data_IF_877360284209
#
_entry.id   IF_877360284209
#
_cell.length_a   1.000
_cell.length_b   1.000
_cell.length_c   1.000
_cell.angle_alpha   90.00
_cell.angle_beta   90.00
_cell.angle_gamma   90.00
#
_symmetry.space_group_name_H-M   'P 1'
#
loop_
_entity.id
_entity.type
_entity.pdbx_description
1 polymer ?
#
# COMPACT_ATOMS: atom_id res chain seq x y z
N UNK A 1 12.61 61.26 69.15
CA UNK A 1 11.46 60.51 69.48
C UNK A 1 11.32 58.91 68.38
N UNK A 2 11.50 58.03 69.39
CA UNK A 2 11.62 56.56 69.44
C UNK A 2 13.04 56.42 68.99
N UNK A 3 14.00 55.65 70.04
CA UNK A 3 13.66 54.67 71.06
C UNK A 3 13.66 53.08 69.79
N UNK A 4 14.38 52.15 70.12
CA UNK A 4 13.88 50.65 70.27
C UNK A 4 14.35 49.58 69.50
N UNK A 5 15.43 49.12 69.82
CA UNK A 5 15.89 47.65 69.48
C UNK A 5 16.59 47.59 68.11
N UNK A 6 17.85 47.05 67.81
CA UNK A 6 19.04 45.82 68.62
C UNK A 6 18.66 44.99 68.53
N UNK A 7 19.75 44.16 67.54
CA UNK A 7 20.51 42.83 67.74
C UNK A 7 19.32 41.74 67.17
N UNK A 8 19.65 41.25 65.76
CA UNK A 8 20.09 39.85 65.79
C UNK A 8 20.76 39.36 64.33
N UNK A 9 21.93 40.17 64.36
CA UNK A 9 22.96 39.02 63.88
C UNK A 9 23.07 37.90 64.11
N UNK A 10 23.39 37.23 62.94
CA UNK A 10 23.27 35.07 63.02
C UNK A 10 21.81 34.71 62.29
N UNK A 11 22.23 34.18 61.29
CA UNK A 11 22.17 32.85 60.48
C UNK A 11 21.68 32.81 59.29
N UNK A 12 22.39 32.41 58.30
CA UNK A 12 22.16 31.47 57.29
C UNK A 12 21.50 31.37 55.98
N UNK A 13 22.18 31.77 54.81
CA UNK A 13 22.00 30.79 53.95
C UNK A 13 20.80 29.56 53.46
N UNK A 14 19.79 30.24 53.10
CA UNK A 14 19.51 28.96 52.29
C UNK A 14 18.91 29.58 50.85
N UNK A 15 19.95 29.29 49.88
CA UNK A 15 19.32 28.78 48.34
C UNK A 15 18.31 28.20 48.24
N UNK A 16 17.25 29.02 47.53
CA UNK A 16 16.05 28.06 46.39
C UNK A 16 16.54 28.77 45.30
N UNK A 17 16.74 27.70 44.52
CA UNK A 17 16.35 27.64 42.98
C UNK A 17 15.29 27.19 42.28
N UNK A 18 14.59 28.99 42.07
CA UNK A 18 13.40 28.60 41.44
C UNK A 18 13.41 27.86 39.56
N UNK A 19 13.33 26.70 39.83
CA UNK A 19 13.23 26.05 38.21
C UNK A 19 11.73 26.22 38.00
N UNK A 20 11.93 27.03 37.62
CA UNK A 20 10.37 27.39 36.79
C UNK A 20 9.92 25.97 35.55
N UNK A 21 8.83 25.76 36.41
CA UNK A 21 8.38 24.25 36.24
C UNK A 21 7.53 24.79 35.04
N UNK A 22 7.88 24.16 33.51
CA UNK A 22 6.82 24.58 32.83
C UNK A 22 6.06 23.77 32.76
N UNK A 23 4.56 23.90 31.98
CA UNK A 23 3.33 22.88 32.09
C UNK A 23 3.93 21.82 31.52
N UNK A 24 4.56 20.45 31.56
CA UNK A 24 4.12 19.23 30.79
C UNK A 24 2.75 19.63 30.23
N UNK A 25 2.67 19.89 29.23
CA UNK A 25 1.47 19.62 28.12
C UNK A 25 1.41 17.90 28.23
N UNK A 26 0.66 17.32 28.77
CA UNK A 26 0.49 15.90 28.90
C UNK A 26 0.15 15.02 27.56
N UNK A 27 0.62 15.39 26.37
CA UNK A 27 0.35 14.61 25.38
C UNK A 27 -0.34 13.43 26.11
N UNK A 28 -1.75 13.12 25.91
CA UNK A 28 -2.28 11.86 25.92
C UNK A 28 -1.42 10.93 25.12
N UNK A 29 -0.26 10.43 25.60
CA UNK A 29 -0.09 9.30 24.83
C UNK A 29 -1.19 7.91 24.56
N UNK A 30 -2.35 8.59 23.68
CA UNK A 30 -3.08 7.03 23.17
C UNK A 30 -1.91 6.51 22.23
N UNK A 31 -1.99 5.09 22.72
CA UNK A 31 -1.48 4.32 21.71
C UNK A 31 -1.86 4.14 20.08
N UNK A 32 -0.87 4.44 19.55
CA UNK A 32 -0.96 3.78 17.79
C UNK A 32 -1.45 4.74 17.27
N UNK A 33 -1.65 6.58 17.17
CA UNK A 33 -1.75 7.43 16.22
C UNK A 33 -0.63 7.65 15.07
N UNK A 34 -1.12 7.71 14.05
CA UNK A 34 -0.21 7.89 12.37
C UNK A 34 -0.74 8.73 11.74
N UNK A 35 -0.97 9.84 12.43
CA UNK A 35 -1.98 10.83 12.03
C UNK A 35 -0.78 11.88 11.00
N UNK A 36 0.54 12.18 11.55
CA UNK A 36 1.39 12.71 11.21
C UNK A 36 1.80 11.80 9.54
N UNK A 37 2.28 10.34 10.07
CA UNK A 37 2.56 9.63 8.40
C UNK A 37 1.31 9.78 7.64
N UNK A 38 0.41 9.78 7.64
CA UNK A 38 -0.87 10.17 7.22
C UNK A 38 -0.43 11.63 6.44
N UNK A 39 -0.38 12.52 7.15
CA UNK A 39 -0.16 13.58 6.42
C UNK A 39 1.00 14.16 5.75
N UNK A 40 2.28 13.19 6.09
CA UNK A 40 3.30 13.96 5.49
C UNK A 40 3.00 12.59 4.16
N UNK A 41 2.60 11.25 3.96
CA UNK A 41 2.02 10.81 2.76
C UNK A 41 1.20 11.69 2.06
N UNK A 42 0.27 12.32 2.36
CA UNK A 42 -0.76 13.31 1.78
C UNK A 42 0.46 14.08 0.93
N UNK A 43 1.10 14.94 2.10
CA UNK A 43 2.14 16.03 1.44
C UNK A 43 3.02 15.69 0.11
N UNK A 44 3.64 14.67 0.62
CA UNK A 44 4.64 14.44 -0.66
C UNK A 44 4.00 13.09 -1.57
N UNK A 45 3.11 12.47 -1.82
CA UNK A 45 2.78 10.76 -2.50
C UNK A 45 1.29 11.50 -2.84
N UNK A 46 0.60 11.94 -2.92
CA UNK A 46 -0.74 12.49 -3.22
C UNK A 46 -0.90 12.03 -4.79
N UNK A 47 -0.15 13.11 -5.38
CA UNK A 47 0.26 12.80 -7.20
C UNK A 47 0.37 11.45 -7.69
N UNK A 48 1.11 10.96 -7.00
CA UNK A 48 1.63 9.27 -7.36
C UNK A 48 0.71 7.93 -7.52
N UNK A 49 -0.33 8.40 -6.23
CA UNK A 49 -1.27 7.55 -5.75
C UNK A 49 -2.27 7.51 -6.03
N UNK A 50 -3.31 8.78 -6.43
CA UNK A 50 -4.54 8.83 -7.05
C UNK A 50 -5.19 8.23 -8.29
N UNK A 51 -5.92 7.81 -8.77
CA UNK A 51 -6.75 7.70 -9.57
C UNK A 51 -6.32 8.66 -10.70
N UNK A 52 -6.43 8.30 -12.20
CA UNK A 52 -6.41 7.30 -13.10
C UNK A 52 -5.61 6.15 -12.72
N UNK A 53 -5.46 4.82 -13.01
CA UNK A 53 -4.88 3.89 -12.68
C UNK A 53 -3.44 3.76 -13.34
N UNK A 54 -3.60 4.55 -15.16
CA UNK A 54 -2.18 4.57 -15.62
C UNK A 54 -2.19 6.37 -15.79
N UNK A 55 -1.17 7.00 -16.18
CA UNK A 55 0.38 6.06 -15.86
C UNK A 55 0.72 5.83 -14.88
N UNK A 56 1.48 4.67 -14.30
CA UNK A 56 2.57 4.65 -13.14
C UNK A 56 3.73 5.80 -13.37
N UNK A 57 3.61 6.63 -12.30
CA UNK A 57 4.51 7.87 -12.70
C UNK A 57 5.75 7.21 -11.21
N UNK A 58 7.21 7.20 -11.66
CA UNK A 58 7.93 7.15 -10.61
C UNK A 58 7.97 7.96 -9.70
N UNK A 59 8.17 7.74 -7.95
CA UNK A 59 7.52 8.64 -6.96
C UNK A 59 9.19 9.82 -6.83
N UNK A 60 8.67 11.17 -6.22
CA UNK A 60 9.94 11.74 -5.76
C UNK A 60 10.75 10.98 -4.81
N UNK A 61 11.70 11.67 -4.61
CA UNK A 61 12.76 11.34 -3.34
C UNK A 61 11.81 11.44 -2.25
N UNK A 62 11.29 12.81 -1.68
CA UNK A 62 10.54 12.95 -0.50
C UNK A 62 8.82 12.30 -0.46
N UNK A 63 8.90 11.25 -1.53
CA UNK A 63 7.72 10.46 -1.37
C UNK A 63 8.54 9.04 -1.11
N UNK A 64 9.75 9.00 -1.31
CA UNK A 64 9.93 8.12 -0.93
C UNK A 64 10.31 7.64 0.65
N UNK A 65 11.20 9.01 0.98
CA UNK A 65 11.67 9.13 2.68
C UNK A 65 10.60 8.61 3.74
N UNK A 66 9.20 9.88 2.54
CA UNK A 66 7.81 9.52 3.57
C UNK A 66 7.15 8.38 3.80
N UNK A 67 7.50 7.39 2.46
CA UNK A 67 6.83 5.86 2.57
C UNK A 67 7.97 5.23 3.29
N UNK A 68 9.30 5.21 3.20
CA UNK A 68 10.47 4.65 4.36
C UNK A 68 10.17 5.03 5.74
N UNK A 69 9.31 5.94 6.20
CA UNK A 69 9.42 6.63 7.62
C UNK A 69 8.00 6.39 8.00
N UNK A 70 6.86 5.89 7.41
CA UNK A 70 5.68 6.09 7.79
C UNK A 70 5.46 4.67 8.15
N UNK A 71 4.49 4.46 9.63
CA UNK A 71 4.06 3.15 9.98
C UNK A 71 2.89 2.69 9.08
N UNK A 72 3.24 2.34 7.88
CA UNK A 72 2.33 1.40 7.14
C UNK A 72 1.40 0.22 7.60
N UNK A 73 1.86 -0.21 8.46
CA UNK A 73 0.04 -1.22 9.02
C UNK A 73 -0.51 -0.08 9.98
N UNK A 74 -0.44 0.60 10.49
CA UNK A 74 -1.58 1.80 10.95
C UNK A 74 -2.00 3.04 10.24
N UNK A 75 -1.22 3.39 8.93
CA UNK A 75 -1.61 4.46 7.89
C UNK A 75 -2.66 3.25 7.18
N UNK A 76 -2.37 2.20 7.27
CA UNK A 76 -3.56 1.01 6.10
C UNK A 76 -4.57 0.67 6.48
N UNK A 77 -4.66 0.75 8.23
CA UNK A 77 -5.82 0.71 9.28
C UNK A 77 -6.65 2.22 9.01
N UNK A 78 -6.13 3.18 8.19
CA UNK A 78 -6.90 4.34 8.43
C UNK A 78 -7.41 4.19 6.75
N UNK A 79 -7.33 4.17 6.29
CA UNK A 79 -8.01 3.61 4.82
C UNK A 79 -9.22 3.39 4.58
N UNK A 80 -10.14 4.14 4.45
CA UNK A 80 -11.59 3.83 4.46
C UNK A 80 -12.41 3.29 2.90
N UNK A 81 -13.04 2.52 2.87
CA UNK A 81 -13.73 2.94 1.35
C UNK A 81 -13.97 4.20 0.86
N UNK A 82 -14.19 5.19 1.14
CA UNK A 82 -14.49 6.68 0.74
C UNK A 82 -12.65 6.85 0.10
N UNK A 83 -11.57 6.54 0.91
CA UNK A 83 -10.16 6.84 0.69
C UNK A 83 -10.22 6.24 -0.70
N UNK A 84 -10.15 5.01 -0.93
CA UNK A 84 -10.22 3.76 -1.79
C UNK A 84 -10.80 4.43 -3.13
N UNK A 85 -11.73 5.60 -3.31
CA UNK A 85 -12.18 5.70 -4.19
C UNK A 85 -11.46 6.69 -4.82
N UNK A 86 -10.77 7.60 -3.61
CA UNK A 86 -9.32 8.46 -4.64
C UNK A 86 -8.27 7.97 -4.42
N UNK A 87 -7.80 7.02 -3.81
CA UNK A 87 -6.39 6.31 -4.47
C UNK A 87 -6.77 5.23 -5.12
N UNK A 88 -5.78 5.07 -5.79
CA UNK A 88 -5.92 3.86 -6.87
C UNK A 88 -4.43 2.63 -6.18
N UNK A 89 -4.91 1.31 -5.56
CA UNK A 89 -3.91 0.65 -4.54
C UNK A 89 -3.06 -0.33 -5.56
N UNK A 90 -2.95 -0.22 -7.02
CA UNK A 90 -2.19 -0.12 -7.74
C UNK A 90 -1.32 0.43 -7.96
N UNK A 91 -1.31 2.06 -8.08
CA UNK A 91 -0.13 2.86 -7.54
C UNK A 91 0.50 2.48 -6.65
N UNK A 92 -0.25 3.06 -5.21
CA UNK A 92 0.11 2.44 -3.47
C UNK A 92 1.29 1.56 -4.18
N UNK A 93 0.98 0.48 -4.45
CA UNK A 93 1.61 -0.69 -4.22
C UNK A 93 3.01 -1.07 -5.21
N UNK A 94 2.58 -0.02 -6.40
CA UNK A 94 4.15 0.73 -7.53
C UNK A 94 5.08 1.83 -6.48
N UNK A 95 4.27 2.43 -5.99
CA UNK A 95 4.69 2.92 -4.90
C UNK A 95 5.91 2.80 -3.90
N UNK A 96 4.98 1.66 -3.53
CA UNK A 96 5.78 1.55 -1.82
C UNK A 96 7.18 -0.14 -2.54
N UNK A 97 6.54 -0.40 -3.40
CA UNK A 97 7.77 -1.51 -4.02
C UNK A 97 8.99 -0.42 -4.89
N UNK A 98 8.17 0.80 -5.41
CA UNK A 98 9.71 1.33 -6.08
C UNK A 98 10.89 2.26 -5.03
N UNK A 99 9.99 2.72 -4.21
CA UNK A 99 10.58 3.23 -2.77
C UNK A 99 11.59 2.17 -1.70
N UNK A 100 11.39 0.69 -2.12
CA UNK A 100 12.17 -0.25 -1.18
C UNK A 100 11.45 -0.76 -0.30
N UNK A 101 10.14 -0.36 -0.17
CA UNK A 101 9.31 -0.87 1.04
C UNK A 101 7.84 -1.56 0.97
N UNK A 102 7.95 -2.76 0.16
CA UNK A 102 7.02 -3.18 -0.49
C UNK A 102 5.94 -3.99 1.04
N UNK A 103 4.20 -4.20 0.28
CA UNK A 103 3.70 -4.46 1.40
C UNK A 103 4.09 -6.15 1.89
N UNK A 104 4.17 -6.39 2.79
CA UNK A 104 4.76 -7.68 3.68
C UNK A 104 3.63 -9.04 2.90
N UNK A 105 3.80 -10.28 2.74
CA UNK A 105 2.62 -10.88 2.42
C UNK A 105 1.73 -11.15 3.29
N UNK A 106 0.74 -11.41 3.28
CA UNK A 106 -0.45 -11.43 4.28
C UNK A 106 -1.03 -9.95 4.86
N UNK A 107 -0.12 -9.04 4.76
CA UNK A 107 -0.54 -8.01 5.25
C UNK A 107 -1.73 -7.01 4.42
N UNK A 108 -2.45 -6.41 4.68
CA UNK A 108 -3.67 -5.40 4.89
C UNK A 108 -3.58 -3.86 4.25
N UNK A 109 -4.20 -3.63 3.42
CA UNK A 109 -4.45 -1.43 3.35
C UNK A 109 -5.47 -1.22 3.00
N UNK A 110 -6.38 -0.90 4.08
CA UNK A 110 -7.94 -0.94 3.54
C UNK A 110 -8.68 -2.10 3.54
N UNK A 111 -9.13 -2.35 2.31
CA UNK A 111 -9.41 -3.31 1.38
C UNK A 111 -8.79 -4.24 0.59
N UNK A 112 -7.73 -3.61 0.95
CA UNK A 112 -6.32 -4.24 -0.40
C UNK A 112 -5.62 -5.16 0.54
N UNK A 113 -6.05 -6.56 -0.31
CA UNK A 113 -4.90 -7.39 0.89
C UNK A 113 -3.91 -8.23 0.07
N UNK A 114 -2.54 -7.59 0.69
CA UNK A 114 -0.93 -8.48 0.56
C UNK A 114 -1.59 -9.91 0.81
N UNK A 115 -1.46 -10.36 -0.41
CA UNK A 115 -1.92 -12.09 -0.29
C UNK A 115 -0.74 -13.46 0.22
N UNK A 116 -0.48 -13.44 1.01
CA UNK A 116 0.61 -14.27 1.13
C UNK A 116 1.48 -15.22 0.21
N UNK A 117 0.27 -16.07 -0.74
CA UNK A 117 0.70 -15.73 -1.97
C UNK A 117 -0.54 -16.03 -3.26
N UNK A 118 -1.05 -15.26 -3.67
CA UNK A 118 -2.36 -15.05 -4.26
C UNK A 118 -2.57 -15.92 -4.59
N UNK A 119 -3.45 -16.67 -3.20
CA UNK A 119 -4.18 -17.96 -3.46
C UNK A 119 -5.81 -17.80 -3.16
N UNK A 120 -5.79 -16.42 -2.38
CA UNK A 120 -7.17 -16.16 -2.58
C UNK A 120 -7.92 -15.45 -4.10
N UNK A 121 -6.53 -14.65 -4.63
CA UNK A 121 -6.48 -14.13 -6.21
C UNK A 121 -6.84 -15.26 -7.39
N UNK A 122 -6.36 -16.15 -7.39
CA UNK A 122 -6.20 -17.44 -7.61
C UNK A 122 -7.49 -18.61 -7.77
N UNK A 123 -8.17 -18.34 -6.54
CA UNK A 123 -9.49 -19.04 -6.38
C UNK A 123 -10.60 -18.37 -7.09
N UNK A 124 -10.65 -16.92 -6.94
CA UNK A 124 -11.67 -15.97 -7.46
C UNK A 124 -11.51 -16.14 -9.21
N UNK A 125 -10.20 -16.22 -9.40
CA UNK A 125 -10.15 -16.17 -11.38
C UNK A 125 -10.10 -17.35 -11.49
N UNK A 126 -10.30 -18.63 -10.96
CA UNK A 126 -10.37 -20.20 -11.10
C UNK A 126 -12.01 -20.22 -11.22
N UNK A 127 -12.88 -19.01 -9.94
CA UNK A 127 -14.36 -19.62 -9.90
C UNK A 127 -15.02 -19.07 -11.62
N UNK A 128 -14.23 -17.70 -11.54
CA UNK A 128 -15.18 -17.04 -12.61
C UNK A 128 -14.54 -16.85 -13.80
N UNK A 129 -12.92 -16.74 -14.18
CA UNK A 129 -12.77 -16.57 -15.08
C UNK A 129 -12.17 -17.90 -15.74
N UNK A 130 -12.17 -19.30 -15.51
CA UNK A 130 -11.49 -20.72 -15.81
C UNK A 130 -12.01 -20.89 -17.04
N UNK A 131 -13.30 -20.79 -17.29
CA UNK A 131 -13.97 -21.24 -18.71
C UNK A 131 -13.38 -20.41 -20.01
N UNK A 132 -13.03 -19.09 -19.68
CA UNK A 132 -12.24 -18.21 -20.93
C UNK A 132 -11.02 -18.67 -21.21
N UNK A 133 -10.14 -19.31 -20.37
CA UNK A 133 -8.51 -19.05 -20.67
C UNK A 133 -7.68 -20.67 -20.82
N UNK A 134 -8.85 -21.86 -20.69
CA UNK A 134 -8.36 -22.90 -20.62
C UNK A 134 -8.26 -23.62 -22.64
N UNK A 135 -7.27 -24.75 -22.39
CA UNK A 135 -7.14 -25.05 -24.06
C UNK A 135 -8.13 -25.72 -24.46
N UNK A 136 -8.72 -25.90 -25.69
CA UNK A 136 -7.72 -25.51 -26.88
C UNK A 136 -7.94 -23.79 -26.59
N UNK A 137 -6.97 -23.26 -27.61
CA UNK A 137 -6.46 -21.71 -27.93
C UNK A 137 -7.78 -21.21 -28.65
N UNK A 138 -7.94 -21.86 -29.65
CA UNK A 138 -9.58 -21.51 -30.10
C UNK A 138 -10.65 -22.04 -30.13
N UNK A 139 -11.67 -21.71 -29.72
CA UNK A 139 -12.22 -20.17 -30.27
C UNK A 139 -11.83 -19.26 -28.59
N UNK A 140 -11.36 -18.26 -29.35
CA UNK A 140 -11.21 -17.08 -27.79
C UNK A 140 -13.40 -16.31 -27.95
N UNK A 141 -13.49 -16.83 -26.50
CA UNK A 141 -14.64 -16.19 -26.36
C UNK A 141 -14.54 -15.01 -25.00
N UNK A 142 -15.71 -14.22 -25.46
CA UNK A 142 -15.32 -13.08 -24.28
C UNK A 142 -15.59 -13.51 -23.05
N UNK A 143 -15.04 -12.60 -22.30
CA UNK A 143 -15.27 -13.04 -20.61
C UNK A 143 -16.65 -12.65 -20.09
N UNK A 144 -16.87 -12.73 -19.35
CA UNK A 144 -18.07 -12.03 -18.33
C UNK A 144 -17.54 -10.74 -17.74
N UNK A 145 -18.47 -9.72 -17.35
CA UNK A 145 -18.78 -8.77 -16.51
C UNK A 145 -17.78 -8.63 -15.21
N UNK A 146 -18.30 -9.94 -14.28
CA UNK A 146 -17.80 -11.09 -13.19
C UNK A 146 -16.42 -11.16 -13.52
N UNK A 147 -15.90 -12.21 -14.49
CA UNK A 147 -14.57 -12.39 -14.64
C UNK A 147 -13.43 -10.85 -15.04
N UNK A 148 -13.96 -10.07 -15.46
CA UNK A 148 -13.31 -9.03 -15.82
C UNK A 148 -12.89 -8.27 -14.47
N UNK A 149 -14.14 -8.03 -13.52
CA UNK A 149 -14.16 -7.77 -12.37
C UNK A 149 -13.20 -8.12 -11.07
N UNK A 150 -12.96 -9.13 -11.55
CA UNK A 150 -11.74 -10.57 -10.66
C UNK A 150 -10.23 -9.60 -11.83
N UNK A 151 -10.27 -9.85 -12.94
CA UNK A 151 -9.54 -9.77 -13.77
C UNK A 151 -8.63 -8.20 -13.33
N UNK A 152 -9.56 -7.38 -13.14
CA UNK A 152 -9.08 -5.95 -12.54
C UNK A 152 -8.36 -5.68 -11.13
N UNK A 153 -8.44 -6.76 -10.73
CA UNK A 153 -8.33 -6.35 -9.07
C UNK A 153 -7.02 -7.46 -8.35
N UNK A 154 -7.10 -8.46 -9.48
CA UNK A 154 -5.94 -9.44 -8.53
C UNK A 154 -4.67 -9.19 -8.70
N UNK A 155 -3.28 -9.77 -7.93
CA UNK A 155 -2.34 -9.21 -8.32
C UNK A 155 -1.90 -10.50 -9.71
N UNK A 156 -1.69 -9.79 -10.67
CA UNK A 156 -1.02 -10.55 -11.87
C UNK A 156 -0.09 -10.74 -11.55
N UNK A 157 0.93 -9.72 -10.96
CA UNK A 157 2.66 -10.41 -11.07
C UNK A 157 2.62 -11.50 -10.49
N UNK A 158 2.16 -11.43 -8.75
CA UNK A 158 1.91 -12.81 -8.13
C UNK A 158 1.68 -14.18 -8.58
N UNK A 159 0.39 -14.09 -9.31
CA UNK A 159 -0.28 -15.49 -9.73
C UNK A 159 0.82 -15.82 -11.38
N UNK A 160 0.91 -14.75 -11.49
CA UNK A 160 2.40 -15.69 -13.09
C UNK A 160 3.32 -15.88 -11.98
N UNK A 161 3.92 -15.84 -10.92
CA UNK A 161 4.74 -16.44 -10.32
C UNK A 161 4.59 -17.70 -10.01
N UNK A 162 3.42 -18.02 -9.71
CA UNK A 162 2.61 -19.28 -9.49
C UNK A 162 2.49 -20.06 -10.76
N UNK A 163 2.46 -19.33 -11.48
CA UNK A 163 1.96 -20.13 -13.29
C UNK A 163 3.11 -21.30 -13.24
N UNK A 164 3.29 -22.44 -13.27
CA UNK A 164 4.37 -23.45 -13.50
C UNK A 164 3.88 -23.93 -15.15
N UNK A 165 4.71 -25.06 -15.40
CA UNK A 165 5.00 -25.33 -16.86
C UNK A 165 3.40 -26.23 -16.94
N UNK A 166 3.03 -27.18 -15.21
CA UNK A 166 1.79 -27.59 -15.47
C UNK A 166 0.79 -27.14 -15.24
N UNK A 167 0.46 -25.88 -14.89
CA UNK A 167 -0.53 -25.47 -15.29
C UNK A 167 -0.51 -24.56 -16.43
N UNK A 168 0.49 -24.06 -17.34
CA UNK A 168 0.82 -23.66 -18.78
C UNK A 168 0.15 -24.97 -20.00
N UNK A 169 0.22 -25.99 -19.59
CA UNK A 169 -0.69 -27.06 -20.48
C UNK A 169 -1.70 -27.74 -20.58
N UNK A 170 -2.65 -26.51 -19.26
CA UNK A 170 -4.11 -26.46 -19.15
C UNK A 170 -4.60 -25.43 -19.42
N UNK A 171 -3.73 -24.51 -19.73
CA UNK A 171 -4.18 -22.74 -19.57
C UNK A 171 -3.80 -22.63 -20.96
N UNK A 172 -4.46 -21.93 -21.77
CA UNK A 172 -3.69 -21.19 -22.98
C UNK A 172 -3.36 -19.67 -22.57
N UNK A 173 -2.40 -19.57 -22.66
CA UNK A 173 -1.45 -18.17 -22.26
C UNK A 173 -2.00 -17.22 -23.52
N UNK A 174 -2.49 -17.64 -25.12
CA UNK A 174 -3.08 -16.49 -25.82
C UNK A 174 -4.43 -16.10 -24.84
N UNK A 175 -5.18 -16.97 -24.38
CA UNK A 175 -6.75 -16.62 -23.99
C UNK A 175 -6.29 -15.76 -22.92
N UNK A 176 -5.55 -15.89 -21.89
CA UNK A 176 -4.73 -15.41 -20.92
C UNK A 176 -4.99 -13.65 -21.33
N UNK A 177 -4.09 -13.53 -22.68
CA UNK A 177 -3.85 -12.61 -22.75
C UNK A 177 -4.85 -11.65 -23.75
N UNK A 178 -5.78 -12.44 -24.11
CA UNK A 178 -7.37 -11.86 -24.73
C UNK A 178 -7.75 -11.34 -23.71
N UNK A 179 -8.04 -12.12 -22.84
CA UNK A 179 -8.83 -11.70 -21.34
C UNK A 179 -8.32 -10.65 -20.96
N UNK A 180 -7.14 -10.68 -20.44
CA UNK A 180 -6.81 -9.21 -19.91
C UNK A 180 -6.30 -8.34 -20.61
N UNK A 181 -6.25 -8.56 -22.04
CA UNK A 181 -6.91 -7.24 -23.05
C UNK A 181 -8.28 -6.52 -23.25
N UNK A 182 -9.07 -7.81 -23.15
CA UNK A 182 -10.55 -7.42 -23.25
C UNK A 182 -11.17 -6.80 -21.63
N UNK A 183 -10.24 -7.00 -20.86
CA UNK A 183 -10.94 -6.59 -19.93
C UNK A 183 -10.19 -5.50 -19.02
N UNK A 184 -9.17 -4.39 -20.22
CA UNK A 184 -8.97 -3.45 -19.92
C UNK A 184 -7.69 -3.52 -19.28
N UNK A 185 -6.87 -4.66 -19.12
CA UNK A 185 -6.00 -4.75 -18.03
C UNK A 185 -4.47 -5.68 -19.13
N UNK A 186 -3.83 -5.33 -20.22
CA UNK A 186 -3.53 -5.99 -21.34
C UNK A 186 -1.41 -6.11 -20.13
N UNK A 187 -1.26 -7.27 -20.54
CA UNK A 187 0.29 -7.52 -20.49
C UNK A 187 1.07 -6.56 -20.84
N UNK A 188 2.01 -5.78 -20.27
CA UNK A 188 3.05 -5.44 -21.25
C UNK A 188 4.08 -6.52 -21.93
N UNK A 189 4.21 -5.52 -23.26
CA UNK A 189 5.27 -6.69 -23.99
C UNK A 189 6.51 -7.66 -23.91
N UNK A 190 6.88 -8.48 -24.03
CA UNK A 190 8.16 -9.28 -23.21
C UNK A 190 7.80 -8.83 -21.72
N UNK A 191 6.68 -9.16 -20.87
CA UNK A 191 6.64 -9.62 -19.45
C UNK A 191 6.46 -10.79 -19.73
N UNK A 192 6.97 -11.71 -17.98
CA UNK A 192 6.91 -13.03 -17.81
C UNK A 192 5.74 -13.45 -17.24
N UNK A 193 4.86 -14.51 -17.62
CA UNK A 193 3.93 -15.11 -16.78
C UNK A 193 4.05 -16.77 -16.96
N UNK A 194 4.85 -16.87 -15.31
CA UNK A 194 5.16 -18.49 -15.80
C UNK A 194 6.96 -18.32 -16.36
N UNK A 195 7.11 -19.76 -17.03
CA UNK A 195 7.74 -19.67 -18.73
C UNK A 195 7.23 -18.63 -19.86
N UNK A 196 5.78 -18.58 -19.80
CA UNK A 196 6.05 -18.00 -20.63
C UNK A 196 6.27 -16.71 -20.77
N UNK A 197 6.66 -15.76 -22.04
CA UNK A 197 7.19 -14.65 -22.56
C UNK A 197 6.41 -13.95 -23.61
N UNK A 198 5.55 -12.76 -22.69
CA UNK A 198 4.66 -12.03 -23.57
C UNK A 198 4.93 -11.55 -24.91
N UNK A 199 4.49 -12.10 -26.27
CA UNK A 199 5.38 -11.94 -27.17
C UNK A 199 4.79 -9.79 -27.23
N UNK A 200 5.90 -9.80 -27.89
CA UNK A 200 5.64 -8.57 -29.09
C UNK A 200 4.05 -8.12 -29.94
N UNK A 201 3.30 -7.09 -29.60
CA UNK A 201 1.95 -6.65 -30.33
C UNK A 201 2.78 -6.23 -31.94
#
# INVERSE_FOLDING_TARGET
>A
MARLFAVCLVLLSFAMAAAAARPATSSSTTSGDCGSDVQDLMANCQDYVKFPADPKINPSQACCDAVQRANMPCVCNKVTPEVEQLICMDKVVYVVAFCMKPFQPGSHCGSYHSSDNCANDLKELIAECRQYVMNPADPKVDPSDTCCSVVQKVDIPCLCSKVTKEIEKIVSMEKVIYVASYCKRPFQPGSKCGSYTIPPV
#
